data_IF_689670624308
#
_entry.id   IF_689670624308
#
_cell.length_a   1.000
_cell.length_b   1.000
_cell.length_c   1.000
_cell.angle_alpha   90.00
_cell.angle_beta   90.00
_cell.angle_gamma   90.00
#
_symmetry.space_group_name_H-M   'P 1'
#
loop_
_entity.id
_entity.type
_entity.pdbx_description
1 polymer ?
#
# COMPACT_ATOMS: atom_id res chain seq x y z
N UNK A 1 -19.60 -40.58 -11.23
CA UNK A 1 -20.83 -39.90 -11.33
C UNK A 1 -21.09 -39.28 -9.97
N UNK A 2 -21.18 -37.99 -10.07
CA UNK A 2 -21.17 -37.56 -8.71
C UNK A 2 -19.97 -36.97 -7.88
N UNK A 3 -19.55 -35.99 -7.34
CA UNK A 3 -19.84 -34.88 -7.57
C UNK A 3 -18.42 -34.13 -7.80
N UNK A 4 -17.98 -32.89 -8.59
CA UNK A 4 -16.87 -32.08 -8.46
C UNK A 4 -17.90 -30.79 -8.32
N UNK A 5 -17.67 -30.68 -6.95
CA UNK A 5 -18.26 -29.17 -6.01
C UNK A 5 -17.49 -28.51 -4.96
N UNK A 6 -16.48 -28.13 -5.15
CA UNK A 6 -15.27 -27.21 -4.34
C UNK A 6 -14.17 -26.91 -5.23
N UNK A 7 -14.05 -26.13 -6.21
CA UNK A 7 -13.18 -25.72 -6.89
C UNK A 7 -12.46 -24.79 -5.79
N UNK A 8 -11.44 -24.70 -5.93
CA UNK A 8 -10.47 -24.39 -5.44
C UNK A 8 -10.94 -22.73 -4.41
N UNK A 9 -10.85 -22.53 -2.98
CA UNK A 9 -10.39 -21.74 -2.47
C UNK A 9 -9.52 -20.52 -2.82
N UNK A 10 -9.86 -19.50 -4.14
CA UNK A 10 -8.67 -18.49 -4.45
C UNK A 10 -7.82 -18.52 -3.13
N UNK A 11 -6.67 -19.09 -3.18
CA UNK A 11 -5.68 -18.33 -2.13
C UNK A 11 -5.62 -17.29 -1.92
N UNK A 12 -6.30 -16.79 -0.54
CA UNK A 12 -6.20 -14.98 -0.38
C UNK A 12 -4.77 -14.67 -0.42
N UNK A 13 -4.33 -13.98 -1.48
CA UNK A 13 -2.82 -13.27 -1.14
C UNK A 13 -2.98 -12.79 0.44
N UNK A 14 -1.66 -12.88 0.82
CA UNK A 14 -1.14 -12.89 2.07
C UNK A 14 -0.82 -10.91 2.43
N UNK A 15 -0.18 -10.56 1.05
CA UNK A 15 -0.31 -9.27 0.87
C UNK A 15 -0.66 -8.35 -0.42
N UNK A 16 -1.22 -7.42 -0.26
CA UNK A 16 -2.01 -6.35 -0.99
C UNK A 16 -0.69 -5.81 -2.11
N UNK A 17 -1.20 -6.16 -3.58
CA UNK A 17 -0.03 -5.78 -4.30
C UNK A 17 -0.54 -3.84 -4.66
N UNK A 18 0.65 -3.10 -5.31
CA UNK A 18 -0.17 -1.68 -5.56
C UNK A 18 -1.58 -1.17 -5.95
N UNK A 19 -1.60 -2.51 -7.02
CA UNK A 19 -3.26 -2.18 -7.32
C UNK A 19 -4.38 -2.07 -6.74
N UNK A 20 -4.15 -3.48 -5.44
CA UNK A 20 -4.59 -3.43 -4.26
C UNK A 20 -4.73 -1.96 -2.94
N UNK A 21 -3.52 -1.53 -2.86
CA UNK A 21 -3.34 -0.18 -2.31
C UNK A 21 -3.90 0.93 -2.87
N UNK A 22 -4.04 1.30 -4.38
CA UNK A 22 -5.28 2.14 -5.28
C UNK A 22 -6.10 1.80 -4.83
N UNK A 23 -6.37 0.66 -5.20
CA UNK A 23 -8.59 0.74 -4.52
C UNK A 23 -9.02 0.58 -3.18
N UNK A 24 -7.49 0.20 -1.86
CA UNK A 24 -7.63 0.69 -0.70
C UNK A 24 -8.12 2.20 -0.53
N UNK A 25 -6.67 2.87 -1.31
CA UNK A 25 -6.47 4.12 -1.33
C UNK A 25 -8.39 4.93 -1.62
N UNK A 26 -8.77 4.43 -2.37
CA UNK A 26 -9.88 4.99 -3.40
C UNK A 26 -11.00 4.82 -2.74
N UNK A 27 -11.64 3.46 -1.42
CA UNK A 27 -12.18 3.13 -0.87
C UNK A 27 -12.33 4.06 0.61
N UNK A 28 -11.02 4.72 1.28
CA UNK A 28 -10.59 5.05 2.37
C UNK A 28 -10.83 6.59 2.00
N UNK A 29 -10.44 7.47 0.60
CA UNK A 29 -11.15 8.58 0.80
C UNK A 29 -12.09 8.90 1.32
N UNK A 30 -13.75 7.80 0.71
CA UNK A 30 -14.70 8.09 1.36
C UNK A 30 -14.92 8.57 2.51
N UNK A 31 -13.54 8.13 3.54
CA UNK A 31 -13.47 8.47 5.29
C UNK A 31 -13.03 10.04 5.55
N UNK A 32 -12.77 10.59 4.25
CA UNK A 32 -11.97 12.43 4.20
C UNK A 32 -13.13 13.13 5.16
N UNK A 33 -12.94 13.80 6.26
CA UNK A 33 -13.37 14.39 7.11
C UNK A 33 -14.29 13.60 8.26
N UNK A 34 -13.53 12.54 8.38
CA UNK A 34 -14.12 11.66 9.34
C UNK A 34 -12.99 11.65 10.49
N UNK A 35 -13.18 12.09 12.19
CA UNK A 35 -12.31 12.10 12.84
C UNK A 35 -11.55 11.10 13.74
N UNK A 36 -10.31 10.83 14.12
CA UNK A 36 -9.78 9.40 14.79
C UNK A 36 -9.93 9.65 16.14
N UNK A 37 -10.48 8.95 17.20
CA UNK A 37 -11.26 9.08 18.17
C UNK A 37 -10.53 7.93 19.02
N UNK A 38 -10.01 6.79 18.74
CA UNK A 38 -9.28 5.90 19.39
C UNK A 38 -7.88 4.97 19.19
N UNK A 39 -7.27 4.45 19.42
CA UNK A 39 -5.74 3.85 18.72
C UNK A 39 -6.01 3.22 19.42
N UNK A 40 -5.22 1.71 19.06
CA UNK A 40 -5.18 0.33 19.61
C UNK A 40 -3.97 -0.45 18.61
N UNK A 41 -3.74 -1.50 19.94
CA UNK A 41 -2.67 -2.33 19.09
C UNK A 41 -2.55 -3.56 20.45
N UNK A 42 -4.35 -4.37 19.35
CA UNK A 42 -4.06 -5.54 19.82
C UNK A 42 -3.33 -6.83 19.21
N UNK A 43 -2.13 -6.62 18.61
CA UNK A 43 -1.04 -7.23 18.42
C UNK A 43 0.31 -6.81 17.90
N UNK A 44 1.62 -6.77 18.06
CA UNK A 44 2.64 -6.48 17.87
C UNK A 44 2.49 -5.98 16.63
N UNK A 45 2.11 -6.58 15.61
CA UNK A 45 1.72 -6.27 14.37
C UNK A 45 0.91 -5.16 13.71
N UNK A 46 -0.18 -5.38 14.40
CA UNK A 46 -1.71 -4.70 14.43
C UNK A 46 -1.84 -3.64 15.26
N UNK A 47 -2.67 -2.26 14.30
CA UNK A 47 -2.50 -0.99 14.87
C UNK A 47 -4.32 -1.06 14.35
N UNK A 48 -4.95 -0.28 15.15
CA UNK A 48 -6.78 -0.29 14.74
C UNK A 48 -6.38 1.14 15.74
N UNK A 49 -6.98 2.19 14.56
CA UNK A 49 -7.60 3.41 14.25
C UNK A 49 -9.44 3.31 14.33
N UNK A 50 -9.67 3.91 15.29
CA UNK A 50 -11.26 4.38 15.04
C UNK A 50 -11.09 5.24 14.61
N UNK A 51 -12.10 5.45 13.81
CA UNK A 51 -12.42 6.70 12.38
C UNK A 51 -13.94 6.73 12.77
N UNK A 52 -14.43 8.16 13.25
CA UNK A 52 -15.56 8.61 13.08
C UNK A 52 -15.88 9.33 11.90
N UNK A 53 -16.82 9.05 10.99
CA UNK A 53 -17.62 10.00 9.99
C UNK A 53 -18.66 10.80 10.50
N UNK A 54 -18.91 11.71 9.63
CA UNK A 54 -19.64 12.50 10.08
C UNK A 54 -21.54 12.00 9.65
N UNK A 55 -22.33 11.32 10.54
CA UNK A 55 -23.85 10.87 9.88
C UNK A 55 -23.77 9.23 9.01
N UNK A 56 -22.69 8.73 9.81
CA UNK A 56 -22.04 7.43 9.55
C UNK A 56 -21.52 7.03 10.98
N UNK A 57 -21.91 4.97 10.96
CA UNK A 57 -21.44 4.52 12.26
C UNK A 57 -19.61 4.63 12.25
N UNK A 58 -19.27 4.79 13.37
CA UNK A 58 -17.64 4.72 13.47
C UNK A 58 -17.77 3.28 12.95
N UNK A 59 -15.87 3.29 12.13
CA UNK A 59 -15.33 2.44 11.47
C UNK A 59 -14.04 1.88 11.55
N UNK A 60 -13.90 0.41 12.21
CA UNK A 60 -12.18 0.60 12.70
C UNK A 60 -11.08 0.21 11.27
N UNK A 61 -10.13 1.16 11.30
CA UNK A 61 -9.27 1.18 10.24
C UNK A 61 -8.31 -0.07 11.01
N UNK A 62 -8.46 -0.75 10.46
CA UNK A 62 -7.32 -1.93 10.71
C UNK A 62 -6.36 -2.57 9.85
N UNK A 63 -5.23 -2.01 10.44
CA UNK A 63 -3.67 -1.93 9.76
C UNK A 63 -2.74 -3.20 10.18
N UNK A 64 -2.90 -4.39 9.79
CA UNK A 64 -1.57 -5.21 10.03
C UNK A 64 -0.44 -5.04 9.07
N UNK A 65 0.48 -4.35 10.12
CA UNK A 65 1.93 -3.72 9.44
C UNK A 65 2.38 -5.08 8.12
N UNK A 66 3.03 -4.54 6.92
CA UNK A 66 3.24 -5.06 5.65
C UNK A 66 2.78 -6.24 5.23
N UNK A 67 1.35 -6.17 5.59
CA UNK A 67 0.45 -6.81 4.65
C UNK A 67 -1.32 -6.50 4.09
N UNK A 68 -1.96 -5.97 5.24
CA UNK A 68 -3.31 -5.32 4.57
C UNK A 68 -3.70 -4.00 5.32
N UNK A 69 -4.47 -3.76 4.97
CA UNK A 69 -5.34 -2.32 5.89
C UNK A 69 -7.03 -2.59 5.14
N UNK A 70 -7.62 -2.21 6.12
CA UNK A 70 -9.16 -2.18 5.50
C UNK A 70 -9.72 -2.12 6.75
N UNK A 71 -11.40 -1.60 6.57
CA UNK A 71 -12.47 -0.63 7.40
C UNK A 71 -13.03 -2.08 7.94
N UNK A 72 -13.13 -1.81 9.16
CA UNK A 72 -14.05 -3.18 9.88
C UNK A 72 -15.43 -2.09 10.72
N UNK A 73 -16.75 -2.96 10.81
CA UNK A 73 -17.69 -2.74 11.67
C UNK A 73 -17.53 -3.38 12.89
N UNK A 74 -17.05 -4.50 12.81
CA UNK A 74 -16.70 -5.95 14.08
C UNK A 74 -16.36 -5.42 14.73
N UNK A 75 -16.98 -5.69 16.43
CA UNK A 75 -16.42 -5.58 17.69
C UNK A 75 -15.73 -6.40 17.46
N UNK A 76 -14.32 -6.07 18.62
CA UNK A 76 -13.36 -6.86 18.55
C UNK A 76 -12.70 -6.53 20.08
N UNK A 77 -12.65 -7.42 20.91
CA UNK A 77 -11.81 -7.26 22.11
C UNK A 77 -10.61 -6.88 21.76
N UNK A 78 -10.39 -5.50 22.32
CA UNK A 78 -9.56 -4.16 22.77
C UNK A 78 -8.62 -4.54 23.84
N UNK A 79 -7.08 -4.62 23.46
CA UNK A 79 -6.14 -4.45 24.97
C UNK A 79 -6.68 -3.57 25.56
N UNK A 80 -6.85 -3.44 27.14
CA UNK A 80 -7.15 -2.29 27.79
C UNK A 80 -6.23 -1.69 28.93
N UNK A 81 -4.93 -2.25 28.76
CA UNK A 81 -3.66 -1.69 28.58
C UNK A 81 -2.94 -0.89 26.77
N UNK A 82 -2.77 0.34 26.75
CA UNK A 82 -2.40 0.80 25.15
C UNK A 82 -0.96 0.41 25.64
N UNK A 83 -0.59 -0.01 24.20
CA UNK A 83 1.12 0.05 23.75
C UNK A 83 1.59 1.27 23.40
N UNK A 84 2.87 1.61 23.79
CA UNK A 84 3.61 2.79 23.68
C UNK A 84 3.12 3.54 22.48
N UNK A 85 2.81 2.84 21.32
CA UNK A 85 2.78 3.10 19.88
C UNK A 85 1.23 3.57 19.74
N UNK A 86 0.23 2.77 20.23
CA UNK A 86 -1.28 3.21 20.85
C UNK A 86 -1.36 4.45 21.14
N UNK A 87 -0.77 4.72 22.60
CA UNK A 87 -0.67 6.34 23.12
C UNK A 87 -0.11 6.93 22.40
N UNK A 88 0.96 6.57 21.71
CA UNK A 88 1.42 8.19 20.74
C UNK A 88 0.64 8.33 19.55
N UNK A 89 0.36 7.64 19.31
CA UNK A 89 -0.94 7.53 18.44
C UNK A 89 -2.52 8.41 18.74
N UNK A 90 -2.52 8.00 20.12
CA UNK A 90 -3.64 8.76 20.93
C UNK A 90 -3.29 10.09 21.54
N UNK A 91 -2.08 10.25 22.04
CA UNK A 91 -1.64 11.82 21.40
C UNK A 91 -1.75 12.72 20.67
N UNK A 92 -1.12 12.37 19.52
CA UNK A 92 -1.40 12.67 18.50
C UNK A 92 -2.35 12.96 17.72
N UNK A 93 -3.10 11.89 17.28
CA UNK A 93 -4.36 11.38 16.40
C UNK A 93 -5.87 12.19 16.85
N UNK A 94 -6.14 12.08 18.27
CA UNK A 94 -7.24 12.10 19.32
C UNK A 94 -7.48 13.32 18.35
N UNK A 95 -9.33 13.41 18.18
CA UNK A 95 -10.05 14.03 17.21
C UNK A 95 -9.63 14.68 16.30
N UNK A 96 -8.21 14.07 15.51
CA UNK A 96 -8.00 15.08 14.07
C UNK A 96 -8.64 14.37 13.25
N UNK A 97 -8.96 15.30 12.32
CA UNK A 97 -9.43 14.98 11.04
C UNK A 97 -8.99 14.74 9.87
N UNK A 98 -9.25 13.86 9.60
CA UNK A 98 -8.31 13.34 7.75
C UNK A 98 -8.71 13.65 7.29
N UNK A 99 -7.84 14.38 6.40
CA UNK A 99 -7.70 15.46 5.04
C UNK A 99 -7.18 14.85 3.60
N UNK A 100 -6.73 13.73 4.01
CA UNK A 100 -6.05 13.45 2.12
C UNK A 100 -6.17 12.06 2.71
N UNK A 101 -5.91 10.91 1.94
CA UNK A 101 -5.83 9.38 1.65
C UNK A 101 -5.24 9.18 0.45
N UNK A 102 -3.47 9.31 0.06
CA UNK A 102 -2.76 8.81 -1.03
C UNK A 102 -2.15 7.77 -1.06
N UNK A 103 -1.98 7.28 -2.61
CA UNK A 103 -0.69 5.71 -2.45
C UNK A 103 0.36 6.89 -3.13
N UNK A 104 1.68 6.34 -1.83
CA UNK A 104 2.44 7.22 -2.73
C UNK A 104 3.48 6.56 -3.60
N UNK A 105 3.73 7.00 -4.73
CA UNK A 105 3.81 6.68 -6.44
C UNK A 105 2.91 5.69 -6.37
N UNK A 106 3.37 4.60 -7.52
CA UNK A 106 2.70 3.39 -7.31
C UNK A 106 3.29 1.98 -6.20
N UNK A 107 3.50 2.92 -5.66
CA UNK A 107 4.43 1.51 -4.19
C UNK A 107 3.14 0.88 -3.42
N UNK A 108 3.22 0.05 -2.66
CA UNK A 108 2.46 -0.56 -1.57
C UNK A 108 2.32 -0.15 -0.41
N UNK A 109 2.03 1.34 -0.40
CA UNK A 109 2.42 2.57 0.82
C UNK A 109 1.18 3.50 0.76
N UNK A 110 0.35 3.54 1.77
CA UNK A 110 -0.39 4.17 1.80
C UNK A 110 -0.43 5.37 2.89
N UNK A 111 -0.46 6.77 2.35
CA UNK A 111 -0.35 7.83 2.93
C UNK A 111 -1.59 8.74 3.79
N UNK A 112 -1.34 8.94 5.41
CA UNK A 112 -3.20 9.68 5.42
C UNK A 112 -2.58 10.82 6.06
N UNK A 113 -2.98 12.05 5.78
CA UNK A 113 -2.97 13.13 6.48
C UNK A 113 -4.14 13.55 7.25
N UNK A 114 -3.81 14.05 8.38
CA UNK A 114 -4.71 14.58 9.44
C UNK A 114 -4.14 15.87 9.95
N UNK A 115 -5.34 16.39 10.18
CA UNK A 115 -5.49 17.78 10.42
C UNK A 115 -5.31 18.18 11.92
N UNK A 116 -5.30 18.67 12.85
CA UNK A 116 -5.63 19.76 13.88
C UNK A 116 -5.31 20.72 14.18
N UNK A 117 -5.45 21.66 15.44
CA UNK A 117 -5.74 23.19 15.99
C UNK A 117 -3.93 23.39 15.83
N UNK A 118 -2.84 22.08 15.98
CA UNK A 118 -1.81 22.63 15.90
C UNK A 118 -0.44 22.15 14.81
N UNK A 119 -1.61 21.64 13.53
CA UNK A 119 -1.13 21.25 12.45
C UNK A 119 -1.20 20.24 11.79
N UNK A 120 -0.35 19.30 10.89
CA UNK A 120 -0.87 18.54 10.33
C UNK A 120 -0.01 17.37 10.87
N UNK A 121 -0.02 16.27 10.65
CA UNK A 121 0.41 14.84 11.29
C UNK A 121 0.04 13.27 9.84
N UNK A 122 1.10 12.71 9.41
CA UNK A 122 1.07 11.76 8.68
C UNK A 122 1.16 10.37 9.40
N UNK A 123 -0.35 9.42 9.04
CA UNK A 123 0.40 8.72 9.46
C UNK A 123 0.84 7.42 7.73
N UNK A 124 1.67 6.94 7.80
CA UNK A 124 2.55 6.20 6.71
C UNK A 124 2.17 4.70 7.13
N UNK A 125 1.65 3.60 5.89
CA UNK A 125 1.59 2.52 6.08
C UNK A 125 2.08 2.02 5.21
N UNK A 126 3.05 0.91 5.57
CA UNK A 126 3.66 0.31 4.48
C UNK A 126 3.49 -1.09 4.52
N UNK A 127 2.59 -1.52 3.31
CA UNK A 127 2.33 -2.99 3.09
C UNK A 127 2.96 -3.58 2.14
N UNK A 128 4.59 -4.18 2.53
CA UNK A 128 4.72 -4.83 1.58
C UNK A 128 5.80 -5.76 3.29
N UNK A 129 6.22 -6.97 2.64
CA UNK A 129 7.67 -7.29 3.49
C UNK A 129 8.35 -6.66 3.96
N UNK A 130 8.34 -6.68 5.70
CA UNK A 130 9.03 -6.30 6.59
C UNK A 130 8.85 -4.47 6.39
N UNK A 131 7.36 -4.40 6.53
CA UNK A 131 6.69 -2.86 5.70
C UNK A 131 6.68 -2.52 7.37
N UNK A 132 6.35 -1.16 7.75
CA UNK A 132 5.97 -0.47 8.91
C UNK A 132 4.78 0.39 8.56
N UNK A 133 4.17 0.74 10.43
CA UNK A 133 3.87 1.70 10.27
C UNK A 133 4.17 2.90 11.18
N UNK A 134 4.34 4.24 10.51
CA UNK A 134 4.96 5.56 10.73
C UNK A 134 3.95 6.18 11.24
N UNK A 135 4.16 7.71 12.51
CA UNK A 135 3.43 8.99 12.59
C UNK A 135 4.56 9.81 12.56
N UNK A 136 4.58 10.77 11.25
CA UNK A 136 5.34 11.69 11.01
C UNK A 136 4.39 13.37 10.91
N UNK A 137 5.59 14.03 12.03
CA UNK A 137 5.02 15.23 11.71
C UNK A 137 4.53 16.16 10.37
N UNK A 138 3.98 17.33 10.53
CA UNK A 138 4.73 18.34 9.30
C UNK A 138 5.63 18.44 8.59
N UNK A 139 7.05 18.36 8.99
CA UNK A 139 7.81 18.41 7.95
C UNK A 139 8.91 16.92 8.00
N UNK A 140 7.91 15.92 7.79
CA UNK A 140 8.33 14.94 7.79
C UNK A 140 8.74 13.59 8.35
N UNK A 141 9.28 14.55 9.88
CA UNK A 141 10.07 13.58 11.15
C UNK A 141 9.14 12.38 11.07
N UNK A 142 9.92 10.85 11.74
CA UNK A 142 9.26 10.67 12.47
C UNK A 142 8.77 10.46 13.75
N UNK A 143 7.57 10.68 14.47
CA UNK A 143 7.61 11.03 15.36
C UNK A 143 7.73 9.53 16.14
N UNK A 144 7.37 8.95 15.88
CA UNK A 144 7.24 7.67 16.21
C UNK A 144 7.09 6.39 15.34
N UNK A 145 8.19 5.14 14.86
CA UNK A 145 7.43 4.20 14.15
C UNK A 145 7.25 3.00 14.74
N UNK A 146 6.40 2.21 14.25
CA UNK A 146 5.66 0.70 15.34
C UNK A 146 6.57 0.01 15.46
N UNK A 147 7.15 0.20 14.60
CA UNK A 147 9.04 -0.91 15.01
C UNK A 147 10.27 -0.12 14.38
N UNK A 148 11.22 0.53 15.29
CA UNK A 148 12.22 0.74 15.05
C UNK A 148 12.93 -0.16 13.91
N UNK A 149 13.54 0.41 12.76
CA UNK A 149 14.19 -0.63 11.84
C UNK A 149 15.27 0.19 11.23
N UNK A 150 15.84 -0.53 10.67
CA UNK A 150 17.36 -0.18 9.84
C UNK A 150 17.40 -0.98 8.15
N UNK A 151 17.26 -0.50 7.54
CA UNK A 151 17.60 -1.60 5.95
C UNK A 151 18.82 -0.68 5.49
N UNK A 152 19.10 -1.11 4.12
CA UNK A 152 20.24 -0.58 3.78
C UNK A 152 20.45 0.58 3.44
N UNK A 153 19.34 1.67 2.85
CA UNK A 153 19.26 2.87 2.10
C UNK A 153 18.49 3.84 3.23
N UNK A 154 17.92 3.42 4.23
CA UNK A 154 17.04 4.41 5.41
C UNK A 154 17.34 3.75 6.88
N UNK A 155 16.80 4.63 7.87
CA UNK A 155 16.43 4.00 9.18
C UNK A 155 15.04 4.75 9.67
N UNK A 156 14.12 3.56 10.46
CA UNK A 156 12.94 4.13 11.01
C UNK A 156 13.56 4.32 11.85
N UNK A 157 13.69 5.41 12.43
CA UNK A 157 13.45 5.41 14.31
C UNK A 157 12.88 6.99 13.99
N UNK A 158 12.71 7.34 15.29
CA UNK A 158 12.24 8.66 16.05
C UNK A 158 13.25 9.73 15.92
N UNK A 159 12.38 10.97 15.72
CA UNK A 159 13.41 12.17 14.65
C UNK A 159 14.12 11.89 13.70
N UNK A 160 14.28 10.79 12.54
CA UNK A 160 14.60 11.14 11.47
C UNK A 160 13.88 11.06 10.41
N UNK A 161 14.30 12.09 9.70
CA UNK A 161 13.16 12.40 8.04
C UNK A 161 13.09 10.86 7.59
N UNK A 162 11.66 10.50 7.35
CA UNK A 162 11.29 10.03 6.44
C UNK A 162 11.58 9.31 4.89
N UNK A 163 12.26 8.56 5.01
CA UNK A 163 12.67 8.57 3.40
C UNK A 163 11.70 7.30 3.01
N UNK A 164 11.17 7.08 1.94
CA UNK A 164 10.25 5.99 1.56
C UNK A 164 11.21 4.76 0.68
N UNK A 165 10.69 4.01 0.30
CA UNK A 165 11.32 2.73 -0.21
C UNK A 165 12.20 4.10 -1.67
N UNK A 166 13.29 3.05 -2.82
CA UNK A 166 13.41 3.65 -4.10
C UNK A 166 12.04 3.86 -4.82
N UNK A 167 11.80 4.41 -4.81
CA UNK A 167 10.39 4.27 -6.28
C UNK A 167 10.60 3.14 -7.56
N UNK A 168 9.65 2.57 -7.75
CA UNK A 168 9.86 1.66 -8.90
C UNK A 168 8.89 2.46 -10.19
N UNK A 169 8.73 2.14 -10.91
CA UNK A 169 8.26 2.76 -11.98
C UNK A 169 6.75 2.65 -11.86
N UNK A 170 6.14 3.95 -12.28
CA UNK A 170 4.48 4.04 -11.95
C UNK A 170 3.83 3.51 -13.45
N UNK A 171 3.43 2.09 -13.45
CA UNK A 171 2.73 1.81 -14.88
C UNK A 171 1.36 3.36 -15.27
N UNK A 172 0.92 3.89 -14.59
CA UNK A 172 -0.08 5.02 -15.22
C UNK A 172 0.95 6.11 -15.75
N UNK A 173 2.59 6.17 -15.89
CA UNK A 173 3.01 6.69 -16.53
C UNK A 173 4.09 6.29 -17.64
N UNK A 174 4.10 5.00 -17.83
CA UNK A 174 4.46 4.23 -18.75
C UNK A 174 3.39 4.78 -20.43
N UNK A 175 4.57 5.17 -21.45
CA UNK A 175 4.03 5.78 -22.53
C UNK A 175 4.85 5.05 -23.45
N UNK A 176 4.91 5.25 -24.85
CA UNK A 176 5.54 4.16 -25.60
C UNK A 176 7.13 4.34 -25.40
N UNK A 177 7.62 5.88 -25.29
CA UNK A 177 9.00 5.75 -25.20
C UNK A 177 9.61 4.85 -23.79
N UNK A 178 9.11 5.02 -22.73
CA UNK A 178 9.77 4.34 -21.67
C UNK A 178 8.71 2.91 -21.68
N UNK A 179 8.08 2.54 -22.65
CA UNK A 179 7.96 1.17 -22.66
C UNK A 179 9.10 0.62 -23.62
N UNK A 180 9.77 1.11 -24.71
CA UNK A 180 10.63 0.57 -25.17
C UNK A 180 11.90 0.31 -24.60
N UNK A 181 12.17 1.53 -23.82
CA UNK A 181 13.38 1.67 -22.84
C UNK A 181 13.56 0.42 -22.13
N UNK A 182 12.08 0.24 -21.45
CA UNK A 182 11.98 -0.94 -20.32
C UNK A 182 12.01 -2.24 -20.95
N UNK A 183 11.62 -2.40 -21.93
CA UNK A 183 11.97 -3.77 -22.55
C UNK A 183 13.17 -3.85 -23.22
N UNK A 184 14.27 -2.78 -23.83
CA UNK A 184 15.45 -2.54 -24.34
C UNK A 184 16.58 -3.24 -23.28
N UNK A 185 16.33 -2.80 -22.51
CA UNK A 185 17.02 -2.32 -20.83
C UNK A 185 17.21 -3.69 -20.37
N UNK A 186 16.05 -4.84 -20.76
CA UNK A 186 15.79 -6.13 -19.98
C UNK A 186 16.08 -7.24 -20.53
N UNK A 187 17.50 -7.84 -19.56
CA UNK A 187 17.63 -9.47 -20.76
C UNK A 187 16.64 -10.54 -19.70
N UNK A 188 15.14 -9.98 -19.02
CA UNK A 188 14.59 -11.02 -18.70
C UNK A 188 13.45 -11.29 -19.54
N UNK A 189 12.62 -12.43 -19.05
CA UNK A 189 11.49 -12.22 -20.12
C UNK A 189 10.25 -11.77 -20.30
N UNK A 190 9.19 -11.53 -20.90
CA UNK A 190 8.51 -10.70 -21.09
C UNK A 190 7.57 -10.42 -19.38
N UNK A 191 7.37 -11.65 -19.19
CA UNK A 191 6.13 -11.54 -17.91
C UNK A 191 7.34 -10.82 -16.39
N UNK A 192 8.23 -11.18 -16.84
CA UNK A 192 9.29 -10.81 -15.53
C UNK A 192 9.70 -9.11 -15.61
N UNK A 193 9.97 -8.94 -17.08
CA UNK A 193 9.94 -7.53 -17.24
C UNK A 193 9.08 -6.67 -17.07
N UNK A 194 7.57 -6.83 -17.07
CA UNK A 194 6.29 -6.47 -17.35
C UNK A 194 5.98 -5.89 -15.53
N UNK A 195 6.30 -7.40 -15.02
CA UNK A 195 5.78 -7.77 -13.40
C UNK A 195 7.16 -7.15 -12.97
N UNK A 196 8.10 -6.93 -12.85
CA UNK A 196 9.11 -6.76 -12.04
C UNK A 196 9.20 -4.70 -12.37
N UNK A 197 10.38 -5.09 -13.50
CA UNK A 197 10.82 -3.75 -14.14
C UNK A 197 9.58 -2.22 -14.09
N UNK A 198 8.18 -3.33 -14.89
CA UNK A 198 7.10 -2.49 -15.42
C UNK A 198 6.14 -2.10 -13.42
N UNK A 199 6.42 -2.78 -13.29
CA UNK A 199 5.56 -2.43 -11.45
C UNK A 199 4.21 -2.70 -12.06
N UNK A 200 3.86 -3.68 -12.11
CA UNK A 200 2.44 -4.26 -12.83
C UNK A 200 2.39 -5.59 -12.11
N UNK A 201 2.96 -6.35 -11.52
CA UNK A 201 2.89 -7.53 -10.75
C UNK A 201 2.50 -8.41 -11.36
N UNK A 202 2.75 -9.95 -11.32
CA UNK A 202 2.40 -11.49 -11.87
C UNK A 202 1.19 -11.06 -12.94
N UNK A 203 0.36 -10.95 -12.13
CA UNK A 203 -1.25 -11.15 -12.93
C UNK A 203 -1.73 -10.13 -13.65
N UNK A 204 -1.23 -8.63 -13.82
CA UNK A 204 -1.44 -7.79 -14.72
C UNK A 204 -0.01 -7.76 -15.73
N UNK A 205 1.08 -8.15 -15.73
CA UNK A 205 1.92 -8.79 -16.43
C UNK A 205 1.56 -9.66 -16.96
N UNK A 206 0.67 -10.84 -17.05
CA UNK A 206 0.59 -12.22 -17.49
C UNK A 206 -1.06 -11.26 -18.12
N UNK A 207 -2.19 -10.56 -18.17
CA UNK A 207 -3.18 -10.28 -18.38
C UNK A 207 -2.69 -9.77 -19.74
N UNK A 208 -1.29 -8.36 -19.61
CA UNK A 208 -1.15 -7.90 -20.39
C UNK A 208 -0.78 -8.61 -21.55
N UNK A 209 0.23 -9.63 -21.28
CA UNK A 209 0.84 -10.66 -22.37
C UNK A 209 -0.54 -11.47 -22.97
N UNK A 210 -1.36 -11.60 -22.69
CA UNK A 210 -2.75 -12.54 -22.77
C UNK A 210 -3.30 -11.40 -23.63
N UNK A 211 -3.85 -10.50 -23.64
CA UNK A 211 -4.24 -9.36 -24.28
C UNK A 211 -3.82 -8.99 -25.50
N UNK A 212 -2.36 -8.80 -25.49
CA UNK A 212 -1.71 -8.94 -26.57
C UNK A 212 -1.08 -10.20 -27.30
N UNK A 213 -1.57 -11.10 -27.03
CA UNK A 213 -1.53 -12.67 -27.72
C UNK A 213 0.12 -12.71 -28.08
N UNK A 214 0.60 -12.75 -26.71
CA UNK A 214 2.02 -12.76 -26.67
C UNK A 214 3.17 -13.98 -25.69
N UNK A 215 3.31 -14.28 -26.01
CA UNK A 215 4.11 -15.83 -24.74
C UNK A 215 4.85 -14.83 -24.04
N UNK A 216 4.75 -15.57 -22.59
CA UNK A 216 5.23 -14.83 -21.28
C UNK A 216 6.57 -14.62 -21.62
N UNK A 217 7.14 -16.35 -21.77
CA UNK A 217 8.83 -16.32 -21.48
C UNK A 217 9.62 -15.82 -23.03
N UNK A 218 8.53 -14.76 -23.67
CA UNK A 218 9.61 -14.18 -24.84
C UNK A 218 10.62 -13.07 -24.07
N UNK A 219 11.94 -12.86 -24.86
CA UNK A 219 12.66 -12.05 -24.23
C UNK A 219 12.21 -10.59 -24.68
N UNK A 220 12.41 -9.76 -23.86
CA UNK A 220 11.59 -9.13 -23.66
C UNK A 220 11.89 -7.62 -24.49
N UNK A 221 13.40 -8.07 -25.03
CA UNK A 221 14.46 -6.78 -25.95
C UNK A 221 14.14 -7.83 -26.98
N UNK A 222 13.63 -8.39 -27.38
CA UNK A 222 13.70 -9.28 -28.97
C UNK A 222 12.40 -8.79 -29.35
N UNK A 223 11.16 -8.09 -28.68
CA UNK A 223 10.04 -8.03 -28.93
C UNK A 223 10.32 -7.31 -30.25
N UNK A 224 9.56 -6.93 -31.52
CA UNK A 224 9.50 -6.99 -33.20
C UNK A 224 8.86 -5.85 -33.00
N UNK A 225 8.76 -4.62 -34.11
CA UNK A 225 8.22 -3.33 -33.73
C UNK A 225 6.56 -3.85 -33.68
N UNK A 226 5.79 -4.61 -34.42
CA UNK A 226 4.55 -5.01 -34.05
C UNK A 226 3.65 -5.67 -33.14
N UNK A 227 4.49 -6.58 -32.36
CA UNK A 227 4.44 -6.81 -31.16
C UNK A 227 4.82 -5.74 -29.94
N UNK A 228 5.47 -5.23 -29.74
CA UNK A 228 5.68 -3.57 -29.01
C UNK A 228 4.32 -2.50 -29.21
N UNK A 229 3.92 -2.63 -30.36
CA UNK A 229 2.64 -1.61 -30.92
C UNK A 229 1.47 -2.14 -30.44
N UNK A 230 1.29 -3.76 -30.00
CA UNK A 230 0.07 -4.19 -29.42
C UNK A 230 0.20 -4.15 -27.87
N UNK A 231 1.80 -4.24 -27.61
CA UNK A 231 1.59 -4.04 -26.13
C UNK A 231 1.51 -2.66 -25.41
N UNK A 232 1.47 -1.46 -26.49
CA UNK A 232 1.41 -0.74 -25.97
C UNK A 232 -0.33 0.39 -26.12
N UNK A 233 -0.89 -0.94 -26.92
CA UNK A 233 -2.34 -0.62 -27.59
C UNK A 233 -3.15 -0.62 -26.26
#
# INVERSE_FOLDING_TARGET
MKDDAYGTVRDMREQASSFDVARIVRELSSMIGARARKAYQPHYEQVVIRLNPKGSPSSDLVIVSGRRLYLSQRDRPMPSQPSQFAMVLRKHLNNSRLIEVEQLGFDRIVSMTFEHGSGKLKLIIELFRDGNVLLLDEQGIIIQPLTHAKYASRSLKRGVKYIPPPAAVDPREINRVKLDKLLDESDDDLIRTLAARGNLGRIYGSAICASADLEENLKAKDLNYEQREILDA
#
